data_IF_675436136650
#
_entry.id   IF_675436136650
#
_cell.length_a   1.000
_cell.length_b   1.000
_cell.length_c   1.000
_cell.angle_alpha   90.00
_cell.angle_beta   90.00
_cell.angle_gamma   90.00
#
_symmetry.space_group_name_H-M   'P 1'
#
loop_
_entity.id
_entity.type
_entity.pdbx_description
1 polymer ?
#
# COMPACT_ATOMS: atom_id res chain seq x y z
N UNK A 1 14.28 -40.68 -2.79
CA UNK A 1 14.01 -39.15 -2.92
C UNK A 1 13.16 -39.25 -1.76
N UNK A 2 13.25 -39.14 -0.67
CA UNK A 2 12.95 -39.68 0.55
C UNK A 2 11.21 -38.18 0.62
N UNK A 3 10.17 -38.76 0.42
CA UNK A 3 9.19 -37.61 0.33
C UNK A 3 8.90 -37.15 1.53
N UNK A 4 9.11 -35.25 1.58
CA UNK A 4 8.99 -34.60 3.32
C UNK A 4 7.74 -34.97 3.82
N UNK A 5 7.72 -35.28 4.89
CA UNK A 5 6.08 -35.03 5.88
C UNK A 5 5.36 -33.92 5.55
N UNK A 6 4.55 -34.83 5.33
CA UNK A 6 3.01 -33.01 4.61
C UNK A 6 3.52 -31.69 6.20
N UNK A 7 3.97 -32.29 7.03
CA UNK A 7 4.26 -31.16 8.74
C UNK A 7 5.55 -30.63 8.04
N UNK A 8 6.50 -30.99 7.23
CA UNK A 8 7.69 -30.13 7.23
C UNK A 8 6.99 -29.22 5.94
N UNK A 9 6.10 -29.35 5.07
CA UNK A 9 5.94 -28.64 3.93
C UNK A 9 5.24 -27.60 4.38
N UNK A 10 3.99 -27.41 5.22
CA UNK A 10 3.16 -26.70 6.34
C UNK A 10 4.10 -25.92 6.70
N UNK A 11 5.03 -26.02 7.65
CA UNK A 11 6.44 -25.21 8.10
C UNK A 11 6.16 -23.88 7.98
N UNK A 12 6.25 -23.62 6.89
CA UNK A 12 6.77 -22.31 6.39
C UNK A 12 5.48 -21.55 6.70
N UNK A 13 4.33 -21.95 6.25
CA UNK A 13 3.09 -21.43 6.26
C UNK A 13 2.68 -20.92 7.68
N UNK A 14 2.90 -22.17 8.55
CA UNK A 14 2.19 -21.99 9.46
C UNK A 14 3.27 -20.92 10.27
N UNK A 15 4.13 -20.61 10.12
CA UNK A 15 5.51 -19.70 10.70
C UNK A 15 5.01 -18.18 10.50
N UNK A 16 4.67 -17.99 8.93
CA UNK A 16 4.36 -17.09 7.97
C UNK A 16 2.97 -16.01 8.98
N UNK A 17 1.87 -17.15 9.13
CA UNK A 17 0.58 -17.05 9.68
C UNK A 17 0.80 -16.85 11.16
N UNK A 18 1.58 -17.12 12.17
CA UNK A 18 1.76 -16.91 13.33
C UNK A 18 2.14 -15.64 13.41
N UNK A 19 3.54 -15.10 12.68
CA UNK A 19 3.92 -13.76 12.61
C UNK A 19 2.99 -12.55 11.98
N UNK A 20 2.01 -13.26 11.00
CA UNK A 20 1.21 -12.18 10.84
C UNK A 20 -0.32 -11.79 12.43
N UNK A 21 -0.22 -13.03 12.95
CA UNK A 21 -1.47 -12.67 14.01
C UNK A 21 -0.40 -11.75 15.04
N UNK A 22 0.80 -12.03 15.16
CA UNK A 22 1.55 -11.03 16.20
C UNK A 22 1.31 -10.10 16.10
N UNK A 23 1.91 -9.75 14.95
CA UNK A 23 1.97 -8.35 14.51
C UNK A 23 0.72 -7.73 13.75
N UNK A 24 -0.56 -8.32 13.64
CA UNK A 24 -1.81 -7.59 13.95
C UNK A 24 -2.63 -7.59 15.58
N UNK A 25 -2.09 -7.98 16.33
CA UNK A 25 -2.10 -8.31 17.65
C UNK A 25 -1.40 -7.00 18.22
N UNK A 26 -0.34 -6.88 17.95
CA UNK A 26 0.19 -5.70 18.49
C UNK A 26 -0.40 -4.05 17.55
N UNK A 27 -0.55 -4.15 16.37
CA UNK A 27 -1.02 -3.41 16.02
C UNK A 27 -2.56 -2.43 16.38
N UNK A 28 -3.63 -3.65 16.29
CA UNK A 28 -4.46 -3.31 17.23
C UNK A 28 -4.66 -2.65 18.42
N UNK A 29 -3.43 -3.84 19.78
CA UNK A 29 -3.32 -2.68 20.56
C UNK A 29 -2.81 -0.92 20.88
N UNK A 30 -2.39 -1.02 19.94
CA UNK A 30 -1.97 0.35 19.19
C UNK A 30 -3.50 1.28 19.38
N UNK A 31 -4.01 0.96 18.27
CA UNK A 31 -5.10 1.40 17.90
C UNK A 31 -4.80 2.50 17.51
N UNK A 32 -6.09 3.52 17.19
CA UNK A 32 -5.48 4.85 16.47
C UNK A 32 -4.78 5.52 17.28
N UNK A 33 -4.05 6.33 16.95
CA UNK A 33 -3.58 7.33 17.45
C UNK A 33 -3.27 8.90 17.02
N UNK A 34 -4.16 9.41 17.69
CA UNK A 34 -4.25 10.94 16.77
C UNK A 34 -3.41 12.20 18.03
N UNK A 35 -2.81 12.57 16.98
CA UNK A 35 -1.57 13.73 17.46
C UNK A 35 -2.20 15.28 17.14
N UNK A 36 -2.45 15.91 17.56
CA UNK A 36 -2.11 17.52 16.71
C UNK A 36 -1.02 18.42 16.81
N UNK A 37 -0.61 18.67 15.77
CA UNK A 37 0.82 19.32 15.08
C UNK A 37 0.13 20.23 14.69
N UNK A 38 0.37 21.62 15.86
CA UNK A 38 0.23 22.74 15.41
C UNK A 38 -1.25 23.06 14.74
N UNK A 39 -1.51 23.61 13.27
CA UNK A 39 -2.91 23.47 13.08
C UNK A 39 -3.21 22.21 12.23
N UNK A 40 -2.60 20.92 12.33
CA UNK A 40 -2.79 19.82 11.66
C UNK A 40 -3.20 18.99 12.47
N UNK A 41 -4.12 17.87 12.27
CA UNK A 41 -4.45 16.60 12.74
C UNK A 41 -4.23 15.46 12.30
N UNK A 42 -2.77 14.62 12.63
CA UNK A 42 -2.44 13.35 12.73
C UNK A 42 -2.81 12.46 12.95
N UNK A 43 -3.68 11.22 12.15
CA UNK A 43 -4.38 10.11 12.48
C UNK A 43 -3.47 9.36 12.24
N UNK A 44 -3.35 8.32 12.89
CA UNK A 44 -2.33 6.61 12.39
C UNK A 44 -3.36 5.89 12.93
N UNK A 45 -3.11 5.21 11.77
CA UNK A 45 -3.89 3.81 11.78
C UNK A 45 -3.25 2.67 12.28
N UNK A 46 -3.74 1.29 12.75
CA UNK A 46 -3.32 0.48 12.62
C UNK A 46 -2.41 -0.20 11.78
N UNK A 47 -3.32 -0.03 10.86
CA UNK A 47 -2.80 -0.98 9.47
C UNK A 47 -1.62 -0.06 8.73
N UNK A 48 -0.96 1.17 9.62
CA UNK A 48 0.21 2.18 8.96
C UNK A 48 1.49 1.03 9.83
N UNK A 49 1.09 0.43 11.20
CA UNK A 49 1.97 0.19 12.34
C UNK A 49 2.16 -1.51 11.81
N UNK A 50 1.19 -2.22 10.78
CA UNK A 50 1.04 -3.63 10.60
C UNK A 50 2.42 -3.58 9.35
N UNK A 51 2.21 -2.63 8.53
CA UNK A 51 3.08 -2.32 7.37
C UNK A 51 5.07 -2.28 7.71
N UNK A 52 4.96 -1.15 8.84
CA UNK A 52 6.01 -0.86 9.16
C UNK A 52 6.76 -1.88 10.37
N UNK A 53 5.85 -2.63 10.84
CA UNK A 53 6.69 -3.51 11.67
C UNK A 53 6.54 -4.93 10.94
N UNK A 54 6.04 -5.49 9.85
CA UNK A 54 6.22 -6.35 8.61
C UNK A 54 7.77 -6.04 7.89
N UNK A 55 7.59 -4.63 8.05
CA UNK A 55 8.87 -4.18 7.00
C UNK A 55 10.33 -4.71 8.47
N UNK A 56 10.22 -4.06 9.13
CA UNK A 56 11.06 -4.55 10.41
C UNK A 56 11.39 -5.78 10.41
N UNK A 57 10.42 -6.76 10.80
CA UNK A 57 10.91 -7.92 10.83
C UNK A 57 11.09 -8.52 9.37
N UNK A 58 11.10 -7.99 8.20
CA UNK A 58 11.88 -8.87 7.19
C UNK A 58 13.11 -9.12 7.03
N UNK A 59 13.55 -10.19 6.53
CA UNK A 59 15.06 -10.69 6.42
C UNK A 59 15.59 -9.80 6.58
N UNK A 60 15.16 -8.70 5.27
CA UNK A 60 16.09 -8.36 4.75
C UNK A 60 16.87 -7.04 5.40
N UNK A 61 15.77 -7.01 6.67
CA UNK A 61 16.05 -5.29 7.14
C UNK A 61 16.86 -5.53 8.64
N UNK A 62 15.95 -5.91 10.02
CA UNK A 62 16.38 -6.44 11.18
C UNK A 62 16.42 -7.34 11.45
N UNK A 63 16.19 -8.74 10.29
CA UNK A 63 16.05 -9.86 10.13
C UNK A 63 17.81 -10.41 10.05
N UNK A 64 18.71 -9.31 9.00
CA UNK A 64 19.83 -9.66 9.59
C UNK A 64 20.71 -9.05 11.04
N UNK A 65 20.10 -8.44 11.71
CA UNK A 65 20.55 -8.24 13.27
C UNK A 65 20.37 -8.84 14.24
N UNK A 66 19.04 -9.09 13.88
CA UNK A 66 18.11 -10.34 15.19
C UNK A 66 17.93 -11.13 14.77
N UNK A 67 18.76 -12.27 15.10
CA UNK A 67 18.64 -14.05 14.54
C UNK A 67 17.11 -14.51 15.24
N UNK A 68 16.64 -14.66 16.23
CA UNK A 68 15.15 -14.76 16.48
C UNK A 68 14.35 -14.26 15.48
N UNK A 69 14.55 -12.71 14.72
CA UNK A 69 13.49 -12.42 13.40
C UNK A 69 13.65 -13.21 12.44
N UNK A 70 15.22 -13.53 12.35
CA UNK A 70 15.94 -14.20 11.31
C UNK A 70 14.87 -15.59 11.31
N UNK A 71 14.52 -16.22 12.72
CA UNK A 71 14.08 -17.80 12.83
C UNK A 71 12.26 -17.60 12.78
N UNK A 72 11.50 -16.19 12.95
CA UNK A 72 10.50 -16.18 12.52
C UNK A 72 9.86 -16.00 11.23
N UNK A 73 10.46 -15.27 10.26
CA UNK A 73 10.06 -15.12 8.80
C UNK A 73 11.45 -14.93 8.00
N UNK A 74 11.74 -16.10 7.60
CA UNK A 74 12.83 -16.17 6.40
C UNK A 74 12.34 -15.74 4.90
N UNK A 75 13.64 -15.73 4.17
CA UNK A 75 13.49 -15.43 2.40
C UNK A 75 12.56 -16.87 1.64
N UNK A 76 12.32 -17.59 2.59
CA UNK A 76 11.08 -19.03 1.98
C UNK A 76 9.81 -18.69 2.34
N UNK A 77 9.80 -17.81 3.68
CA UNK A 77 8.19 -17.47 3.71
C UNK A 77 8.04 -16.08 3.18
N UNK A 78 8.51 -15.18 2.79
CA UNK A 78 8.81 -13.82 2.27
C UNK A 78 8.05 -14.16 0.86
N UNK A 79 8.92 -15.48 -0.12
CA UNK A 79 8.34 -15.81 -1.18
C UNK A 79 7.27 -16.40 -1.24
N UNK A 80 7.01 -17.42 -0.64
CA UNK A 80 5.57 -18.10 -0.15
C UNK A 80 4.59 -17.08 -0.02
N UNK A 81 4.72 -15.36 0.92
CA UNK A 81 3.81 -14.66 0.94
C UNK A 81 3.24 -13.98 -0.16
N UNK A 82 4.55 -13.54 -0.99
CA UNK A 82 4.33 -12.42 -2.58
C UNK A 82 2.75 -13.19 -3.35
N UNK A 83 2.63 -14.25 -3.45
CA UNK A 83 0.95 -14.15 -4.06
C UNK A 83 0.38 -14.50 -3.19
N UNK A 84 0.12 -14.51 -2.03
CA UNK A 84 -1.13 -14.28 -0.99
C UNK A 84 -0.91 -12.60 -1.50
N UNK A 85 -0.52 -12.05 -1.83
CA UNK A 85 -0.95 -10.64 -1.86
C UNK A 85 -2.45 -10.04 -2.33
N UNK A 86 -2.29 -10.92 -3.51
CA UNK A 86 -3.79 -10.86 -4.60
C UNK A 86 -4.79 -11.19 -3.98
N UNK A 87 -4.81 -12.56 -3.22
CA UNK A 87 -6.04 -13.18 -2.64
C UNK A 87 -6.00 -12.15 -1.12
N UNK A 88 -5.41 -11.92 -0.39
CA UNK A 88 -5.73 -11.09 0.77
C UNK A 88 -6.42 -9.24 0.43
N UNK A 89 -5.94 -9.20 -1.35
CA UNK A 89 -6.49 -7.38 -1.64
C UNK A 89 -7.79 -8.18 -2.33
N UNK A 90 -8.20 -9.25 -2.48
CA UNK A 90 -9.81 -9.38 -3.37
C UNK A 90 -10.76 -9.10 -2.42
N UNK A 91 -10.72 -9.14 -0.95
CA UNK A 91 -12.25 -9.33 -0.49
C UNK A 91 -12.21 -7.80 -0.01
N UNK A 92 -10.99 -7.12 -0.64
CA UNK A 92 -11.19 -5.16 -0.33
C UNK A 92 -11.32 -4.83 -1.53
N UNK A 93 -11.06 -5.58 -2.57
CA UNK A 93 -11.55 -5.18 -4.35
C UNK A 93 -13.14 -5.55 -3.83
N UNK A 94 -13.85 -6.50 -3.70
CA UNK A 94 -14.80 -6.73 -3.54
C UNK A 94 -15.59 -6.19 -2.92
N UNK A 95 -15.04 -5.72 -1.16
CA UNK A 95 -15.90 -4.32 -0.50
C UNK A 95 -16.22 -2.78 -1.39
N UNK A 96 -15.45 -2.69 -2.07
CA UNK A 96 -14.75 -1.25 -2.70
C UNK A 96 -15.87 -1.56 -3.80
N UNK A 97 -15.77 -2.21 -4.84
CA UNK A 97 -16.94 -2.70 -5.80
C UNK A 97 -18.52 -2.64 -5.60
N UNK A 98 -18.74 -3.42 -4.19
CA UNK A 98 -20.07 -3.32 -3.67
C UNK A 98 -20.39 -1.75 -2.70
N UNK A 99 -19.80 -0.99 -2.54
CA UNK A 99 -19.98 -0.05 -1.81
C UNK A 99 -19.79 0.69 -3.13
N UNK A 100 -19.13 0.97 -4.08
CA UNK A 100 -19.81 2.07 -5.31
C UNK A 100 -20.63 1.92 -6.00
N UNK A 101 -21.35 1.19 -5.93
CA UNK A 101 -22.97 0.71 -6.76
C UNK A 101 -23.95 1.67 -6.05
N UNK A 102 -24.25 1.62 -4.80
CA UNK A 102 -25.01 2.52 -4.51
C UNK A 102 -24.69 4.05 -4.08
N UNK A 103 -23.32 4.27 -4.86
CA UNK A 103 -22.77 5.43 -4.80
C UNK A 103 -23.08 5.88 -6.52
N UNK A 104 -22.80 5.19 -7.23
CA UNK A 104 -23.02 5.39 -8.44
C UNK A 104 -23.77 6.71 -8.97
N UNK A 105 -24.89 7.24 -8.55
CA UNK A 105 -25.75 8.45 -8.78
C UNK A 105 -24.83 9.73 -8.09
N UNK A 106 -24.57 9.66 -7.35
CA UNK A 106 -23.51 10.76 -6.78
C UNK A 106 -22.21 10.72 -7.97
N UNK A 107 -21.83 9.80 -8.13
CA UNK A 107 -20.30 9.88 -8.95
C UNK A 107 -20.67 10.27 -9.98
N UNK A 108 -21.42 10.03 -10.81
CA UNK A 108 -22.13 10.74 -12.22
C UNK A 108 -22.50 12.43 -11.98
N UNK A 109 -23.28 13.17 -10.52
CA UNK A 109 -23.53 14.01 -10.32
C UNK A 109 -21.88 15.03 -10.43
N UNK A 110 -20.47 14.22 -9.29
CA UNK A 110 -19.38 14.87 -9.64
C UNK A 110 -18.88 14.01 -10.71
N UNK A 111 -19.19 13.66 -11.79
CA UNK A 111 -18.71 12.65 -12.78
C UNK A 111 -17.04 14.05 -13.68
N UNK A 112 -17.65 15.30 -13.83
CA UNK A 112 -16.68 16.15 -14.57
C UNK A 112 -15.50 16.32 -13.44
N UNK A 113 -15.81 17.05 -12.19
CA UNK A 113 -14.28 16.87 -10.84
C UNK A 113 -13.77 15.38 -11.21
N UNK A 114 -14.64 14.49 -11.12
CA UNK A 114 -13.66 13.10 -10.77
C UNK A 114 -13.11 12.46 -12.09
N UNK A 115 -13.05 13.05 -13.21
CA UNK A 115 -12.78 12.56 -14.66
C UNK A 115 -11.56 13.80 -14.33
N UNK A 116 -11.56 14.51 -14.56
CA UNK A 116 -10.58 15.95 -14.15
C UNK A 116 -9.65 15.38 -12.93
N UNK A 117 -9.96 14.92 -12.01
CA UNK A 117 -9.18 14.66 -10.97
C UNK A 117 -8.43 13.17 -11.45
N UNK A 118 -8.69 12.03 -11.42
CA UNK A 118 -8.63 10.99 -12.26
C UNK A 118 -7.43 11.39 -13.66
N UNK A 119 -7.62 11.94 -14.66
CA UNK A 119 -6.98 12.41 -15.36
C UNK A 119 -5.50 13.27 -14.99
N UNK A 120 -6.26 14.21 -14.08
CA UNK A 120 -4.52 15.09 -13.64
C UNK A 120 -3.48 13.97 -12.96
N UNK A 121 -4.60 13.34 -12.31
CA UNK A 121 -3.47 11.86 -11.49
C UNK A 121 -2.48 11.05 -12.31
N UNK A 122 -3.24 10.40 -12.37
CA UNK A 122 -2.90 9.63 -14.35
C UNK A 122 -1.55 10.21 -15.26
N UNK A 123 -2.08 11.36 -15.58
CA UNK A 123 -1.27 12.19 -16.32
C UNK A 123 -0.16 12.49 -15.54
N UNK A 124 -0.15 12.67 -14.44
CA UNK A 124 0.95 13.81 -13.46
C UNK A 124 1.93 12.82 -13.06
N UNK A 125 1.21 11.14 -12.67
CA UNK A 125 2.30 10.24 -12.55
C UNK A 125 3.28 9.77 -13.66
N UNK A 126 2.92 10.28 -14.93
CA UNK A 126 3.17 10.29 -16.20
C UNK A 126 4.23 10.92 -16.77
N UNK A 127 3.90 12.05 -16.65
CA UNK A 127 4.81 13.75 -17.48
C UNK A 127 5.64 13.72 -16.22
N UNK A 128 5.41 13.97 -14.93
CA UNK A 128 6.31 13.90 -13.90
C UNK A 128 6.73 12.70 -13.43
N UNK A 129 5.99 11.71 -12.48
CA UNK A 129 7.02 10.65 -11.77
C UNK A 129 7.60 10.12 -12.46
N UNK A 130 7.18 9.90 -14.07
CA UNK A 130 7.92 8.76 -15.14
C UNK A 130 9.52 9.45 -14.89
N UNK A 131 9.58 10.56 -16.10
CA UNK A 131 10.51 11.11 -16.14
C UNK A 131 11.32 11.15 -14.61
N UNK A 132 11.39 11.44 -13.54
CA UNK A 132 11.97 11.60 -12.14
C UNK A 132 12.30 10.32 -11.82
N UNK A 133 11.18 9.06 -11.75
CA UNK A 133 11.95 7.84 -11.74
C UNK A 133 13.24 7.68 -12.71
N UNK A 134 13.17 7.76 -14.11
CA UNK A 134 14.02 7.08 -15.01
C UNK A 134 15.46 8.07 -14.88
N UNK A 135 15.99 9.24 -14.21
CA UNK A 135 16.44 10.22 -13.63
C UNK A 135 17.55 9.51 -12.24
N UNK A 136 16.47 9.10 -11.36
CA UNK A 136 16.87 8.63 -10.51
C UNK A 136 17.39 6.99 -10.72
N UNK A 137 17.50 6.74 -11.84
CA UNK A 137 18.17 5.24 -12.63
C UNK A 137 17.19 4.17 -12.68
N UNK A 138 16.32 4.47 -12.14
CA UNK A 138 14.87 3.34 -12.23
C UNK A 138 14.92 3.29 -13.96
N UNK A 139 14.43 1.70 -13.48
CA UNK A 139 13.25 1.19 -15.47
C UNK A 139 12.31 1.36 -15.95
N UNK A 140 11.79 -0.32 -15.51
CA UNK A 140 11.03 -0.95 -15.32
C UNK A 140 10.10 -0.71 -13.86
N UNK A 141 10.98 -0.12 -13.01
CA UNK A 141 10.55 -0.06 -12.16
C UNK A 141 9.38 1.53 -11.92
N UNK A 142 10.13 2.18 -12.34
CA UNK A 142 9.89 3.75 -12.86
C UNK A 142 8.09 3.22 -13.63
N UNK A 143 8.22 2.16 -14.32
CA UNK A 143 6.92 2.14 -15.10
C UNK A 143 5.61 1.89 -14.54
N UNK A 144 6.42 0.55 -13.72
CA UNK A 144 4.83 0.80 -12.34
C UNK A 144 4.72 1.53 -11.32
N UNK A 145 5.68 1.96 -10.96
CA UNK A 145 5.55 2.64 -10.38
C UNK A 145 4.79 4.26 -10.54
N UNK A 146 4.74 4.43 -12.26
CA UNK A 146 3.69 5.94 -12.57
C UNK A 146 2.81 5.30 -13.24
N UNK A 147 2.12 4.14 -13.53
CA UNK A 147 1.43 3.51 -13.99
C UNK A 147 0.00 4.32 -13.16
N UNK A 148 -0.65 4.56 -12.14
CA UNK A 148 -1.58 5.09 -10.95
C UNK A 148 -1.10 5.30 -9.70
N UNK A 149 -1.78 5.95 -9.13
CA UNK A 149 -1.68 5.96 -7.50
C UNK A 149 -1.15 4.42 -7.09
N UNK A 150 -1.17 3.63 -7.67
CA UNK A 150 -0.47 2.39 -7.69
C UNK A 150 -1.29 1.95 -5.84
N UNK A 151 -3.27 1.60 -6.45
CA UNK A 151 -4.02 0.72 -5.19
C UNK A 151 -4.40 -0.19 -5.86
N UNK A 152 -5.19 -0.73 -5.27
CA UNK A 152 -6.04 -1.90 -5.37
C UNK A 152 -5.99 -2.22 -7.43
N UNK A 153 -6.70 -1.43 -7.91
CA UNK A 153 -6.95 -1.32 -9.45
C UNK A 153 -5.79 -2.01 -10.04
N UNK A 154 -4.76 -0.77 -9.97
CA UNK A 154 -3.57 -0.65 -10.32
C UNK A 154 -2.39 -2.00 -10.15
N UNK A 155 -2.53 -2.76 -8.75
CA UNK A 155 -1.94 -3.86 -8.46
C UNK A 155 -2.53 -5.43 -9.18
N UNK A 156 -3.73 -5.17 -9.28
CA UNK A 156 -4.06 -6.30 -10.14
C UNK A 156 -4.14 -6.40 -11.88
N UNK A 157 -3.87 -4.95 -12.22
CA UNK A 157 -3.70 -4.72 -13.86
C UNK A 157 -2.32 -5.18 -13.85
N UNK A 158 -1.36 -4.69 -13.01
CA UNK A 158 0.31 -5.12 -12.86
C UNK A 158 0.19 -6.40 -12.75
N UNK A 159 0.16 -7.39 -11.92
CA UNK A 159 0.09 -8.70 -11.59
C UNK A 159 -0.65 -9.63 -12.36
N UNK A 160 -1.62 -8.91 -13.43
CA UNK A 160 -1.88 -10.04 -14.31
C UNK A 160 -1.56 -9.83 -15.66
N UNK A 161 -0.51 -8.63 -16.09
CA UNK A 161 0.16 -8.01 -17.66
C UNK A 161 1.64 -8.31 -16.94
N UNK A 162 2.26 -8.50 -15.89
CA UNK A 162 3.82 -8.47 -15.78
C UNK A 162 3.66 -9.46 -15.02
N UNK A 163 3.33 -9.24 -13.87
CA UNK A 163 3.28 -10.84 -12.30
C UNK A 163 3.72 -9.30 -11.00
N UNK A 164 3.45 -9.90 -10.33
CA UNK A 164 3.91 -8.97 -8.79
C UNK A 164 5.48 -9.37 -8.52
N UNK A 165 6.03 -10.22 -8.80
CA UNK A 165 7.75 -10.47 -8.95
C UNK A 165 8.10 -9.63 -10.30
N UNK A 166 7.75 -9.30 -10.70
CA UNK A 166 8.90 -8.58 -12.13
C UNK A 166 9.13 -6.72 -11.14
N UNK A 167 9.85 -6.34 -12.09
CA UNK A 167 10.80 -4.75 -12.05
C UNK A 167 9.14 -3.99 -11.84
N UNK A 168 7.83 -3.85 -12.88
CA UNK A 168 6.58 -3.08 -12.64
C UNK A 168 6.34 -3.57 -11.41
N UNK A 169 5.78 -4.77 -10.93
CA UNK A 169 5.32 -5.34 -9.69
C UNK A 169 5.72 -4.76 -9.05
N UNK A 170 6.81 -4.54 -8.43
CA UNK A 170 7.94 -4.44 -7.71
C UNK A 170 7.71 -2.65 -7.68
N UNK A 171 8.06 -2.30 -8.71
CA UNK A 171 7.78 -0.62 -8.64
C UNK A 171 6.45 -0.21 -7.90
N UNK A 172 5.33 -1.00 -8.72
CA UNK A 172 3.65 -0.56 -7.93
C UNK A 172 3.66 -0.93 -6.13
N UNK A 173 4.27 -2.10 -6.44
CA UNK A 173 4.30 -2.75 -4.41
C UNK A 173 5.34 -1.43 -3.87
N UNK A 174 6.20 -0.99 -4.14
CA UNK A 174 7.04 0.21 -3.71
C UNK A 174 6.10 1.17 -3.43
N UNK A 175 5.39 1.71 -4.34
CA UNK A 175 4.72 3.01 -4.30
C UNK A 175 3.52 2.91 -3.67
N UNK A 176 2.88 1.04 -3.33
CA UNK A 176 1.89 1.26 -2.52
C UNK A 176 2.16 1.34 -1.32
N UNK A 177 3.36 0.63 -0.76
CA UNK A 177 4.02 0.38 0.52
C UNK A 177 4.24 1.82 0.70
N UNK A 178 4.90 2.58 -0.03
CA UNK A 178 5.46 3.65 0.74
C UNK A 178 4.69 4.72 0.69
N UNK A 179 3.30 4.73 -0.08
CA UNK A 179 2.27 5.67 -0.48
C UNK A 179 1.16 5.33 1.10
N UNK A 180 1.06 4.53 1.58
CA UNK A 180 0.64 4.11 3.06
C UNK A 180 1.73 4.45 4.20
N UNK A 181 2.79 4.25 4.31
CA UNK A 181 3.30 4.44 5.37
C UNK A 181 3.60 6.32 5.66
N UNK A 182 4.28 6.62 4.05
CA UNK A 182 4.95 8.60 3.95
C UNK A 182 2.94 8.86 3.60
N UNK A 183 2.49 8.45 2.73
CA UNK A 183 1.62 9.33 2.36
C UNK A 183 0.49 9.27 3.13
N UNK A 184 0.57 8.40 4.17
CA UNK A 184 -0.31 8.63 5.56
C UNK A 184 -0.02 9.79 5.84
N UNK A 185 1.09 10.76 6.10
CA UNK A 185 1.70 11.61 6.84
C UNK A 185 1.78 12.31 6.23
N UNK A 186 2.04 12.76 4.95
CA UNK A 186 2.33 13.51 4.06
C UNK A 186 0.69 14.23 4.13
N UNK A 187 -0.10 13.32 3.78
CA UNK A 187 -1.40 13.94 3.46
C UNK A 187 -2.09 14.48 4.60
N UNK A 188 -2.26 13.47 5.85
CA UNK A 188 -2.89 14.21 6.82
C UNK A 188 -2.49 15.78 7.78
N UNK A 189 -1.00 16.03 6.89
CA UNK A 189 -0.38 17.20 7.24
C UNK A 189 -0.83 18.17 6.64
N UNK A 190 -0.81 17.73 4.74
CA UNK A 190 -0.76 18.59 4.20
C UNK A 190 -2.39 18.73 3.59
N UNK A 191 -3.07 18.10 3.67
CA UNK A 191 -4.62 18.17 3.87
C UNK A 191 -5.37 18.89 4.96
N UNK A 192 -4.70 18.72 5.67
CA UNK A 192 -5.00 19.41 7.23
C UNK A 192 -4.43 20.76 7.14
N UNK A 193 -3.24 21.18 6.67
CA UNK A 193 -3.06 22.68 6.33
C UNK A 193 -3.81 23.46 5.23
N UNK A 194 -3.87 22.45 3.99
CA UNK A 194 -4.59 23.30 2.66
C UNK A 194 -5.82 23.12 2.76
N UNK A 195 -6.52 22.12 3.49
CA UNK A 195 -8.20 22.76 4.15
C UNK A 195 -8.09 23.53 4.77
N UNK A 196 -7.60 23.64 5.94
CA UNK A 196 -7.14 25.08 7.25
C UNK A 196 -7.17 26.32 6.67
N UNK A 197 -5.93 26.34 5.87
CA UNK A 197 -5.67 27.71 5.37
C UNK A 197 -6.63 28.14 3.72
N UNK A 198 -6.74 27.15 2.88
CA UNK A 198 -7.26 27.38 1.82
C UNK A 198 -8.54 26.93 1.70
N UNK A 199 -9.63 26.42 2.58
CA UNK A 199 -10.73 25.79 2.71
C UNK A 199 -11.44 27.25 2.36
N UNK A 200 -11.52 27.64 2.28
CA UNK A 200 -12.09 29.30 2.46
C UNK A 200 -11.76 29.70 0.90
N UNK A 201 -10.80 29.28 0.23
CA UNK A 201 -11.03 29.74 -1.25
C UNK A 201 -10.88 29.22 -2.36
N UNK A 202 -10.77 27.59 -2.01
CA UNK A 202 -11.50 26.75 -3.02
C UNK A 202 -12.79 26.48 -2.91
N UNK A 203 -13.29 25.82 -3.89
CA UNK A 203 -14.83 25.73 -3.59
C UNK A 203 -14.36 24.19 -3.29
N UNK A 204 -15.80 23.53 -2.97
CA UNK A 204 -15.15 22.14 -1.83
C UNK A 204 -14.89 21.21 -3.07
N UNK A 205 -15.68 21.02 -4.35
CA UNK A 205 -15.17 20.29 -5.47
C UNK A 205 -13.98 20.20 -6.34
N UNK A 206 -12.74 20.99 -5.45
CA UNK A 206 -11.82 20.98 -5.48
C UNK A 206 -10.80 19.55 -4.70
N UNK A 207 -11.71 19.04 -3.73
CA UNK A 207 -11.32 17.89 -2.97
C UNK A 207 -11.95 16.22 -3.65
N UNK A 208 -13.02 16.87 -4.75
CA UNK A 208 -13.97 15.55 -5.51
C UNK A 208 -12.63 15.14 -6.29
#
# INVERSE_FOLDING_TARGET
>A
MAEKSILEKLRPYIKLHIAIIIIIVISEIIGVLKFKVWIAMITLFPMLYAVVLGLIISPKILGKVIEPLKKLVSEEEVKIASPFIIGSLSPLAAKYGVLVGPHVPMMIKYGIPLVAQNFAATIGTILIGLPVGLLLGLRREAVGASFDICREPALAVISERYGLDSPEGLGTLGVYICGTVYGTIWWAFVGSTLGSVLGRVFHPLALA
#
